data_IF_340451067913
#
_entry.id   IF_340451067913
#
_cell.length_a   1.000
_cell.length_b   1.000
_cell.length_c   1.000
_cell.angle_alpha   90.00
_cell.angle_beta   90.00
_cell.angle_gamma   90.00
#
_symmetry.space_group_name_H-M   'P 1'
#
loop_
_entity.id
_entity.type
_entity.pdbx_description
1 polymer ?
#
# COMPACT_ATOMS: atom_id res chain seq x y z
N UNK A 1 -1.54 -2.57 18.38
CA UNK A 1 -0.92 -2.27 17.14
C UNK A 1 -0.21 -0.77 17.08
N UNK A 2 1.09 -1.27 17.26
CA UNK A 2 1.69 0.34 17.39
C UNK A 2 1.20 1.49 16.22
N UNK A 3 0.66 2.57 16.10
CA UNK A 3 0.23 3.33 15.05
C UNK A 3 1.54 3.96 14.51
N UNK A 4 2.76 3.99 15.11
CA UNK A 4 4.11 4.36 14.68
C UNK A 4 4.43 3.32 13.16
N UNK A 5 4.21 2.00 13.65
CA UNK A 5 4.48 0.82 12.78
C UNK A 5 3.48 1.11 11.58
N UNK A 6 2.29 1.33 11.72
CA UNK A 6 1.08 1.87 10.68
C UNK A 6 1.01 3.20 9.56
N UNK A 7 1.66 3.91 10.44
CA UNK A 7 2.40 4.84 10.03
C UNK A 7 3.13 5.34 8.85
N UNK A 8 4.08 4.44 9.49
CA UNK A 8 5.52 3.83 8.93
C UNK A 8 5.48 3.25 7.47
N UNK A 9 4.31 1.95 7.53
CA UNK A 9 4.10 1.48 6.67
C UNK A 9 3.16 2.50 5.03
N UNK A 10 2.26 2.96 5.68
CA UNK A 10 1.63 3.72 5.14
C UNK A 10 2.82 5.10 4.27
N UNK A 11 3.88 5.63 4.91
CA UNK A 11 4.72 6.84 3.97
C UNK A 11 5.76 5.87 3.42
N UNK A 12 5.68 4.71 3.26
CA UNK A 12 7.03 3.58 3.18
C UNK A 12 6.90 3.99 1.44
N UNK A 13 7.91 4.41 0.96
CA UNK A 13 7.59 4.41 -0.66
C UNK A 13 8.35 3.25 -1.17
N UNK A 14 8.51 2.63 -2.33
CA UNK A 14 8.82 1.67 -3.22
C UNK A 14 9.95 1.69 -3.41
N UNK A 15 10.72 0.74 -3.17
CA UNK A 15 12.25 0.64 -3.23
C UNK A 15 12.86 -0.47 -4.20
N UNK A 16 14.55 -0.22 -5.03
CA UNK A 16 14.85 -1.00 -5.37
C UNK A 16 16.03 -1.96 -4.40
N UNK A 17 15.09 -3.16 -4.94
CA UNK A 17 16.75 -3.94 -3.37
C UNK A 17 17.70 -4.56 -4.06
N UNK A 18 18.66 -4.76 -3.07
CA UNK A 18 20.17 -5.15 -3.69
C UNK A 18 20.24 -6.48 -4.99
N UNK A 19 19.22 -6.98 -4.80
CA UNK A 19 18.78 -7.96 -6.40
C UNK A 19 18.15 -7.80 -7.49
N UNK A 20 18.13 -6.21 -7.03
CA UNK A 20 16.92 -5.42 -8.34
C UNK A 20 15.71 -5.73 -8.81
N UNK A 21 15.13 -5.99 -7.27
CA UNK A 21 13.67 -6.33 -6.92
C UNK A 21 13.24 -4.92 -6.87
N UNK A 22 11.67 -4.48 -7.17
CA UNK A 22 11.28 -3.76 -6.92
C UNK A 22 10.24 -4.23 -5.94
N UNK A 23 10.56 -3.59 -4.39
CA UNK A 23 9.67 -3.58 -3.18
C UNK A 23 8.60 -2.81 -3.34
N UNK A 24 7.22 -3.34 -3.72
CA UNK A 24 6.29 -1.68 -3.57
C UNK A 24 6.02 -2.08 -2.06
N UNK A 25 5.89 -0.86 -1.65
CA UNK A 25 5.48 0.10 -0.66
C UNK A 25 3.79 -0.69 -0.46
N UNK A 26 3.59 -0.33 0.82
CA UNK A 26 1.90 -0.65 0.90
C UNK A 26 0.75 -0.24 -0.10
N UNK A 27 1.07 1.47 -0.21
CA UNK A 27 0.31 2.09 -1.29
C UNK A 27 0.33 1.64 -2.52
N UNK A 28 1.54 1.49 -3.26
CA UNK A 28 1.53 0.79 -4.21
C UNK A 28 1.06 -0.72 -4.45
N UNK A 29 1.66 -1.59 -3.41
CA UNK A 29 0.96 -2.66 -3.29
C UNK A 29 -0.57 -3.02 -3.65
N UNK A 30 -1.04 -1.84 -2.86
CA UNK A 30 -2.76 -2.20 -2.92
C UNK A 30 -3.34 -1.16 -4.44
N UNK A 31 -2.95 -0.28 -4.90
CA UNK A 31 -3.44 0.27 -6.25
C UNK A 31 -2.33 -1.00 -7.43
N UNK A 32 -1.72 -1.38 -7.13
CA UNK A 32 -1.10 -2.67 -8.21
C UNK A 32 -2.11 -3.93 -8.19
N UNK A 33 -2.95 -4.12 -6.92
CA UNK A 33 -3.83 -5.56 -6.86
C UNK A 33 -4.99 -4.68 -6.87
N UNK A 34 -5.19 -3.71 -7.23
CA UNK A 34 -6.46 -3.08 -7.58
C UNK A 34 -6.97 -3.10 -9.36
N UNK A 35 -5.38 -2.99 -9.46
CA UNK A 35 -5.16 -2.96 -11.04
C UNK A 35 -5.57 -4.42 -11.81
N UNK A 36 -4.92 -5.29 -10.71
CA UNK A 36 -4.83 -6.74 -11.22
C UNK A 36 -6.54 -7.61 -11.08
N UNK A 37 -6.87 -6.99 -9.82
CA UNK A 37 -8.13 -7.76 -9.44
C UNK A 37 -9.16 -6.75 -9.06
N UNK A 38 -9.70 -6.08 -10.32
CA UNK A 38 -10.93 -5.02 -9.50
C UNK A 38 -12.11 -5.56 -8.66
N UNK A 39 -12.18 -6.66 -8.68
CA UNK A 39 -13.36 -7.33 -7.54
C UNK A 39 -12.86 -6.86 -6.13
N UNK A 40 -11.77 -6.12 -5.91
CA UNK A 40 -11.15 -6.12 -4.69
C UNK A 40 -10.89 -4.44 -4.65
N UNK A 41 -11.46 -3.55 -5.39
CA UNK A 41 -11.57 -2.21 -5.38
C UNK A 41 -12.21 -1.42 -4.30
N UNK A 42 -13.28 -2.01 -3.48
CA UNK A 42 -13.98 -1.19 -2.64
C UNK A 42 -13.30 -1.49 -1.50
N UNK A 43 -13.03 -2.92 -1.27
CA UNK A 43 -12.04 -3.06 -0.32
C UNK A 43 -10.60 -2.50 -0.14
N UNK A 44 -10.01 -2.30 -1.00
CA UNK A 44 -9.14 -1.65 -0.97
C UNK A 44 -8.76 -0.12 -0.63
N UNK A 45 -9.88 0.11 -1.11
CA UNK A 45 -10.44 1.96 -0.98
C UNK A 45 -10.87 1.73 0.45
N UNK A 46 -11.67 0.95 0.83
CA UNK A 46 -11.83 1.13 2.45
C UNK A 46 -11.05 1.42 3.01
N UNK A 47 -9.68 -0.20 3.19
CA UNK A 47 -8.92 0.25 3.63
C UNK A 47 -8.02 1.33 3.64
N UNK A 48 -7.65 1.70 2.92
CA UNK A 48 -6.66 2.95 2.56
C UNK A 48 -6.86 4.24 3.14
N UNK A 49 -8.48 4.30 2.77
CA UNK A 49 -9.44 5.31 4.11
C UNK A 49 -8.99 5.12 5.52
N UNK A 50 -9.71 4.00 5.63
CA UNK A 50 -9.01 3.87 7.22
C UNK A 50 -8.06 4.27 7.58
N UNK A 51 -6.69 3.77 6.97
CA UNK A 51 -5.74 4.27 7.39
C UNK A 51 -4.81 5.79 6.93
N UNK A 52 -5.82 6.41 6.64
CA UNK A 52 -5.88 7.69 6.61
C UNK A 52 -5.38 8.15 4.53
N UNK A 53 -4.88 7.40 4.38
CA UNK A 53 -4.46 7.59 2.78
C UNK A 53 -5.55 8.33 2.28
N UNK A 54 -5.97 9.58 1.75
CA UNK A 54 -6.70 10.33 1.06
C UNK A 54 -6.51 10.52 -0.28
N UNK A 55 -7.01 9.86 -1.59
CA UNK A 55 -6.38 10.24 -2.86
C UNK A 55 -6.96 11.46 -3.04
#
# INVERSE_FOLDING_TARGET
MDESILSSMVHSESVIDRKQRKRLGLIDACLKLKQQSPAYDELIMNTLTLLGVTE
#
